data_IF_799382726162
#
_entry.id   IF_799382726162
#
_cell.length_a   1.000
_cell.length_b   1.000
_cell.length_c   1.000
_cell.angle_alpha   90.00
_cell.angle_beta   90.00
_cell.angle_gamma   90.00
#
_symmetry.space_group_name_H-M   'P 1'
#
loop_
_entity.id
_entity.type
_entity.pdbx_description
1 polymer ?
#
# COMPACT_ATOMS: atom_id res chain seq x y z
N UNK A 1 -35.44 -0.33 23.33
CA UNK A 1 -34.20 -1.17 22.91
C UNK A 1 -34.70 -1.93 21.60
N UNK A 2 -35.63 -2.36 21.16
CA UNK A 2 -35.76 -2.88 19.70
C UNK A 2 -35.13 -1.90 18.21
N UNK A 3 -35.36 -0.38 18.93
CA UNK A 3 -34.68 0.09 17.69
C UNK A 3 -33.39 0.20 17.30
N UNK A 4 -33.00 0.20 18.58
CA UNK A 4 -31.42 -0.34 18.50
C UNK A 4 -31.07 -1.14 17.77
N UNK A 5 -31.17 -2.11 18.13
CA UNK A 5 -31.16 -3.74 17.57
C UNK A 5 -31.32 -3.91 16.21
N UNK A 6 -32.79 -3.20 15.47
CA UNK A 6 -32.95 -3.47 14.23
C UNK A 6 -32.32 -2.22 13.38
N UNK A 7 -31.44 -1.08 13.96
CA UNK A 7 -30.37 -0.43 13.65
C UNK A 7 -29.07 -1.01 13.30
N UNK A 8 -28.85 -2.21 14.50
CA UNK A 8 -27.27 -2.04 14.36
C UNK A 8 -27.83 -4.05 13.42
N UNK A 9 -28.68 -4.40 13.23
CA UNK A 9 -29.00 -5.57 12.46
C UNK A 9 -28.69 -5.09 10.80
N UNK A 10 -29.31 -3.97 10.44
CA UNK A 10 -29.06 -3.26 9.23
C UNK A 10 -27.79 -2.51 8.69
N UNK A 11 -27.66 -2.64 9.95
CA UNK A 11 -25.97 -1.45 9.58
C UNK A 11 -24.86 -2.76 9.52
N UNK A 12 -25.07 -4.05 9.79
CA UNK A 12 -24.04 -5.15 9.84
C UNK A 12 -24.73 -5.77 8.24
N UNK A 13 -26.10 -5.85 7.69
CA UNK A 13 -26.58 -5.89 6.44
C UNK A 13 -25.08 -6.56 5.58
N UNK A 14 -25.07 -7.34 5.21
CA UNK A 14 -24.15 -7.72 3.74
C UNK A 14 -25.22 -7.24 2.22
N UNK A 15 -24.58 -6.64 1.71
CA UNK A 15 -25.26 -6.07 0.58
C UNK A 15 -25.44 -7.22 -0.27
N UNK A 16 -25.19 -8.28 -0.35
CA UNK A 16 -25.98 -9.83 -1.22
C UNK A 16 -27.00 -10.14 -0.15
N UNK A 17 -27.17 -10.26 1.15
CA UNK A 17 -27.85 -10.50 1.89
C UNK A 17 -29.01 -10.08 1.72
N UNK A 18 -28.55 -8.63 1.80
CA UNK A 18 -29.98 -7.53 1.27
C UNK A 18 -30.81 -7.94 0.31
N UNK A 19 -30.26 -8.15 -1.19
CA UNK A 19 -30.42 -9.06 -2.54
C UNK A 19 -31.23 -9.88 -2.63
N UNK A 20 -30.84 -10.89 -1.54
CA UNK A 20 -31.81 -12.49 -1.05
C UNK A 20 -32.37 -12.32 -0.70
N UNK A 21 -32.73 -10.97 0.61
CA UNK A 21 -33.87 -11.22 1.04
C UNK A 21 -35.18 -10.34 0.13
N UNK A 22 -34.65 -9.42 -0.68
CA UNK A 22 -35.75 -8.68 -1.56
C UNK A 22 -36.52 -9.79 -2.19
N UNK A 23 -35.43 -10.55 -2.86
CA UNK A 23 -35.69 -11.45 -3.84
C UNK A 23 -36.58 -12.25 -3.11
N UNK A 24 -36.46 -13.21 -2.04
CA UNK A 24 -36.83 -14.40 -1.40
C UNK A 24 -38.63 -13.89 -1.20
N UNK A 25 -38.53 -12.19 -0.09
CA UNK A 25 -39.84 -12.01 -0.22
C UNK A 25 -40.94 -11.45 -1.47
N UNK A 26 -40.13 -11.44 -2.40
CA UNK A 26 -40.53 -11.56 -3.73
C UNK A 26 -41.17 -12.59 -4.78
N UNK A 27 -40.58 -13.80 -4.44
CA UNK A 27 -41.34 -14.87 -4.76
C UNK A 27 -42.42 -15.31 -4.23
N UNK A 28 -42.16 -15.19 -2.53
CA UNK A 28 -42.86 -15.51 -1.38
C UNK A 28 -44.59 -14.89 -1.51
N UNK A 29 -43.88 -13.82 -1.78
CA UNK A 29 -45.54 -12.74 -1.96
C UNK A 29 -46.13 -13.40 -3.34
N UNK A 30 -45.44 -13.29 -4.58
CA UNK A 30 -45.59 -13.83 -5.74
C UNK A 30 -46.59 -15.36 -5.62
N UNK A 31 -45.70 -16.37 -5.07
CA UNK A 31 -46.70 -17.72 -4.74
C UNK A 31 -47.92 -17.67 -3.88
N UNK A 32 -47.80 -16.91 -2.93
CA UNK A 32 -49.23 -16.74 -1.93
C UNK A 32 -49.91 -16.10 -2.85
N UNK A 33 -49.87 -15.11 -3.39
CA UNK A 33 -50.96 -14.06 -4.43
C UNK A 33 -51.70 -15.16 -5.40
N UNK A 34 -50.41 -16.05 -6.45
CA UNK A 34 -50.52 -17.04 -7.10
C UNK A 34 -51.70 -17.94 -6.27
N UNK A 35 -50.89 -18.51 -5.83
CA UNK A 35 -51.85 -19.95 -4.76
C UNK A 35 -52.81 -18.94 -4.20
N UNK A 36 -53.48 -18.28 -4.07
CA UNK A 36 -54.73 -17.39 -3.66
C UNK A 36 -55.49 -17.81 -5.21
N UNK A 37 -54.75 -16.94 -5.78
CA UNK A 37 -55.65 -16.69 -6.91
C UNK A 37 -56.28 -17.37 -7.81
N UNK A 38 -54.93 -18.79 -7.55
CA UNK A 38 -55.53 -20.36 -7.71
C UNK A 38 -56.41 -20.96 -6.83
N UNK A 39 -56.65 -20.65 -5.91
CA UNK A 39 -57.80 -20.96 -5.04
C UNK A 39 -58.84 -20.34 -5.66
N UNK A 40 -59.41 -18.82 -5.27
CA UNK A 40 -60.20 -18.34 -5.90
C UNK A 40 -60.68 -18.82 -7.16
N UNK A 41 -59.96 -19.09 -8.24
CA UNK A 41 -59.92 -19.55 -9.84
C UNK A 41 -61.37 -21.06 -9.42
N UNK A 42 -60.27 -22.16 -8.53
CA UNK A 42 -61.25 -23.27 -8.20
C UNK A 42 -62.76 -23.10 -7.69
N UNK A 43 -62.51 -22.22 -6.96
CA UNK A 43 -63.88 -22.04 -6.11
C UNK A 43 -64.99 -21.67 -6.80
N UNK A 44 -64.33 -20.51 -8.12
CA UNK A 44 -65.66 -19.81 -8.50
C UNK A 44 -65.89 -21.41 -9.58
N UNK A 45 -65.08 -21.59 -10.25
CA UNK A 45 -65.22 -22.61 -11.44
C UNK A 45 -66.14 -23.97 -10.14
N UNK A 46 -66.26 -24.24 -9.19
CA UNK A 46 -67.04 -25.05 -8.16
C UNK A 46 -68.41 -24.55 -8.73
N UNK A 47 -68.64 -22.95 -8.29
CA UNK A 47 -70.06 -22.62 -7.94
C UNK A 47 -70.72 -22.24 -9.08
N UNK A 48 -69.46 -22.36 -10.46
CA UNK A 48 -70.21 -22.17 -11.88
C UNK A 48 -71.02 -23.82 -12.30
N UNK A 49 -70.08 -24.89 -11.37
CA UNK A 49 -70.51 -26.49 -11.78
C UNK A 49 -71.97 -26.46 -11.08
N UNK A 50 -71.87 -26.10 -9.50
CA UNK A 50 -72.56 -26.21 -9.19
C UNK A 50 -73.98 -25.40 -9.63
N UNK A 51 -73.95 -24.22 -9.81
CA UNK A 51 -75.12 -23.46 -10.97
C UNK A 51 -75.38 -24.15 -11.93
N UNK A 52 -74.76 -24.91 -12.44
CA UNK A 52 -74.96 -25.45 -13.80
C UNK A 52 -76.43 -26.46 -13.60
N UNK A 53 -75.65 -27.83 -12.60
CA UNK A 53 -76.37 -29.01 -12.73
C UNK A 53 -77.02 -28.86 -11.30
N UNK A 54 -77.18 -28.06 -10.24
CA UNK A 54 -78.13 -28.17 -9.43
C UNK A 54 -79.03 -26.46 -9.27
N UNK A 55 -78.95 -25.51 -10.08
CA UNK A 55 -79.70 -24.60 -10.67
C UNK A 55 -80.76 -24.77 -11.98
N UNK A 56 -79.75 -24.59 -13.17
CA UNK A 56 -79.95 -24.74 -14.51
C UNK A 56 -80.86 -26.04 -15.31
N UNK A 57 -80.48 -27.43 -14.60
CA UNK A 57 -80.64 -28.34 -14.88
C UNK A 57 -81.94 -28.38 -14.48
N UNK A 58 -82.24 -28.07 -12.88
CA UNK A 58 -83.26 -28.50 -12.51
C UNK A 58 -85.13 -27.89 -13.22
N UNK A 59 -84.58 -26.15 -13.35
CA UNK A 59 -85.19 -25.11 -13.94
C UNK A 59 -85.13 -25.67 -15.60
N UNK A 60 -84.91 -26.23 -16.33
CA UNK A 60 -84.60 -26.79 -17.64
C UNK A 60 -85.83 -28.13 -17.44
N UNK A 61 -85.64 -29.29 -16.46
CA UNK A 61 -86.27 -29.98 -16.64
C UNK A 61 -87.51 -29.94 -15.83
N UNK A 62 -87.78 -28.91 -14.82
CA UNK A 62 -88.74 -28.92 -14.91
C UNK A 62 -90.18 -27.96 -15.79
N UNK A 63 -89.17 -27.11 -16.49
CA UNK A 63 -90.10 -26.50 -17.44
C UNK A 63 -90.41 -27.41 -18.98
N UNK A 64 -89.64 -28.36 -19.33
CA UNK A 64 -89.60 -29.58 -20.17
C UNK A 64 -91.52 -30.05 -19.31
N UNK A 65 -91.03 -30.70 -18.21
CA UNK A 65 -92.39 -31.52 -17.77
C UNK A 65 -93.81 -30.72 -18.12
N UNK A 66 -93.38 -29.41 -17.61
CA UNK A 66 -94.48 -28.16 -17.66
C UNK A 66 -94.99 -28.01 -19.45
N UNK A 67 -94.06 -28.10 -19.97
CA UNK A 67 -94.18 -28.21 -21.88
C UNK A 67 -94.95 -29.53 -22.16
N UNK A 68 -94.95 -30.63 -21.35
CA UNK A 68 -95.26 -31.94 -21.56
C UNK A 68 -97.05 -31.86 -21.21
N UNK A 69 -96.96 -31.30 -19.98
CA UNK A 69 -98.57 -31.53 -19.41
C UNK A 69 -98.97 -30.36 -20.17
N UNK A 70 -98.97 -29.16 -20.78
CA UNK A 70 -99.59 -28.42 -21.32
C UNK A 70 -100.03 -28.64 -23.55
N UNK A 71 -99.14 -29.68 -23.55
CA UNK A 71 -99.02 -30.94 -24.85
C UNK A 71 -100.18 -32.01 -24.72
N UNK A 72 -100.18 -31.96 -23.83
CA UNK A 72 -101.01 -33.72 -23.20
C UNK A 72 -102.49 -32.91 -22.68
N UNK A 73 -102.51 -31.49 -21.89
CA UNK A 73 -103.48 -30.92 -21.89
C UNK A 73 -104.46 -30.48 -22.82
N UNK A 74 -103.77 -29.77 -23.87
CA UNK A 74 -103.77 -29.78 -25.28
C UNK A 74 -104.98 -30.82 -26.33
N UNK A 75 -103.98 -32.17 -26.31
CA UNK A 75 -104.95 -33.07 -26.77
C UNK A 75 -105.89 -33.62 -26.45
N UNK A 76 -105.71 -33.50 -24.67
CA UNK A 76 -107.21 -34.02 -24.01
C UNK A 76 -108.32 -33.50 -24.47
N UNK A 77 -107.94 -31.85 -24.38
CA UNK A 77 -109.16 -30.42 -24.86
C UNK A 77 -109.76 -30.72 -26.16
N UNK A 78 -108.51 -31.48 -27.52
CA UNK A 78 -109.32 -32.35 -28.49
C UNK A 78 -109.87 -32.85 -28.57
N UNK A 79 -109.56 -34.05 -27.99
CA UNK A 79 -110.28 -35.54 -27.48
C UNK A 79 -112.01 -35.14 -26.64
N UNK A 80 -111.89 -34.31 -26.01
CA UNK A 80 -112.71 -34.23 -24.81
C UNK A 80 -113.88 -32.87 -25.41
N UNK A 81 -113.82 -32.40 -26.58
CA UNK A 81 -114.08 -30.78 -26.80
C UNK A 81 -114.98 -31.41 -28.20
N UNK A 82 -113.46 -31.99 -29.11
CA UNK A 82 -114.14 -32.44 -30.59
C UNK A 82 -114.12 -33.73 -30.63
N UNK A 83 -113.99 -34.46 -31.46
CA UNK A 83 -114.18 -36.08 -32.29
C UNK A 83 -113.40 -36.93 -31.46
N UNK A 84 -113.66 -37.88 -30.64
CA UNK A 84 -112.80 -39.35 -30.17
C UNK A 84 -112.14 -39.62 -30.99
N UNK A 85 -110.79 -39.19 -31.08
CA UNK A 85 -109.76 -40.01 -31.82
C UNK A 85 -109.04 -40.86 -31.25
N UNK A 86 -108.49 -42.58 -31.37
CA UNK A 86 -107.54 -43.43 -31.11
C UNK A 86 -106.18 -42.79 -30.99
N UNK A 87 -105.88 -41.91 -32.14
CA UNK A 87 -104.67 -41.25 -32.53
C UNK A 87 -104.19 -40.27 -31.44
N UNK A 88 -105.24 -39.42 -31.18
CA UNK A 88 -104.87 -38.37 -30.31
C UNK A 88 -104.46 -38.94 -28.66
N UNK A 89 -105.35 -40.02 -28.20
CA UNK A 89 -105.26 -41.19 -27.01
C UNK A 89 -103.88 -41.04 -26.92
N UNK A 90 -103.29 -41.95 -27.96
CA UNK A 90 -101.87 -42.81 -27.96
C UNK A 90 -101.08 -42.02 -28.13
N UNK A 91 -101.27 -40.93 -28.08
CA UNK A 91 -100.18 -39.48 -28.05
C UNK A 91 -100.35 -38.99 -26.62
N UNK A 92 -101.37 -38.93 -25.79
CA UNK A 92 -101.55 -38.27 -24.26
C UNK A 92 -100.75 -39.67 -23.52
N UNK A 93 -100.80 -41.03 -24.18
CA UNK A 93 -100.45 -42.12 -23.49
C UNK A 93 -98.79 -42.37 -23.47
N UNK A 94 -98.36 -41.77 -24.63
CA UNK A 94 -96.61 -41.32 -25.28
C UNK A 94 -96.19 -40.46 -24.68
N UNK A 95 -96.66 -39.24 -24.22
CA UNK A 95 -96.44 -38.13 -23.30
C UNK A 95 -96.86 -38.29 -21.97
N UNK A 96 -97.90 -38.89 -21.18
CA UNK A 96 -97.69 -39.60 -19.80
C UNK A 96 -96.90 -40.08 -19.62
N UNK A 97 -96.13 -41.08 -20.26
CA UNK A 97 -94.83 -41.92 -20.37
C UNK A 97 -93.50 -40.97 -19.85
N UNK A 98 -93.68 -40.24 -20.84
CA UNK A 98 -92.17 -39.45 -21.02
C UNK A 98 -92.44 -38.60 -19.25
N UNK A 99 -93.44 -37.57 -18.96
CA UNK A 99 -93.62 -37.11 -18.41
C UNK A 99 -93.81 -37.72 -16.93
N UNK A 100 -93.71 -39.32 -16.73
CA UNK A 100 -93.31 -40.16 -15.38
C UNK A 100 -91.84 -40.37 -15.83
N UNK A 101 -90.91 -40.08 -16.48
CA UNK A 101 -89.96 -40.81 -17.04
C UNK A 101 -89.27 -39.44 -16.69
N UNK A 102 -89.55 -38.19 -16.87
CA UNK A 102 -88.97 -37.17 -16.20
C UNK A 102 -89.28 -36.83 -15.06
N UNK A 103 -90.50 -36.83 -14.94
CA UNK A 103 -90.23 -36.33 -12.92
C UNK A 103 -89.95 -37.37 -12.02
N UNK A 104 -89.56 -39.14 -12.50
CA UNK A 104 -88.68 -39.81 -12.03
C UNK A 104 -86.92 -38.98 -11.72
N UNK A 105 -86.95 -39.32 -13.23
CA UNK A 105 -85.54 -38.55 -13.30
C UNK A 105 -84.92 -37.06 -12.45
N UNK A 106 -86.24 -36.08 -11.96
CA UNK A 106 -86.14 -35.09 -11.21
C UNK A 106 -85.82 -35.62 -10.03
N UNK A 107 -86.52 -36.51 -9.22
CA UNK A 107 -86.84 -37.22 -7.87
C UNK A 107 -85.55 -38.06 -7.76
N UNK A 108 -85.33 -38.49 -8.48
CA UNK A 108 -83.81 -39.08 -8.28
C UNK A 108 -82.50 -38.55 -8.27
N UNK A 109 -82.66 -36.89 -8.52
CA UNK A 109 -81.46 -36.17 -8.37
C UNK A 109 -81.15 -35.72 -6.87
N UNK A 110 -80.00 -35.67 -6.39
CA UNK A 110 -79.78 -34.68 -5.15
C UNK A 110 -81.22 -33.09 -4.68
N UNK A 111 -81.79 -33.68 -4.01
CA UNK A 111 -83.32 -32.61 -3.99
C UNK A 111 -82.56 -31.97 -2.02
N UNK A 112 -82.71 -30.65 -2.56
CA UNK A 112 -82.97 -30.18 -0.66
C UNK A 112 -84.58 -29.85 -0.53
N UNK A 113 -85.02 -29.78 0.87
CA UNK A 113 -86.02 -30.00 1.54
C UNK A 113 -87.37 -29.64 0.98
N UNK A 114 -87.16 -28.25 0.53
CA UNK A 114 -87.95 -28.00 -0.46
C UNK A 114 -88.06 -28.26 -1.76
N UNK A 115 -87.15 -28.42 -2.80
CA UNK A 115 -87.39 -28.96 -4.07
C UNK A 115 -88.00 -30.26 -4.10
N UNK A 116 -87.83 -31.03 -2.97
CA UNK A 116 -88.39 -32.59 -2.70
C UNK A 116 -89.91 -32.45 -2.34
N UNK A 117 -90.55 -31.64 -1.63
CA UNK A 117 -91.55 -30.92 -1.23
C UNK A 117 -92.33 -30.74 -2.70
N UNK A 118 -91.93 -29.76 -3.50
CA UNK A 118 -92.28 -29.25 -4.89
C UNK A 118 -92.83 -30.43 -5.50
N UNK A 119 -91.38 -31.29 -5.89
CA UNK A 119 -91.85 -32.52 -6.94
C UNK A 119 -92.40 -33.36 -6.21
N UNK A 120 -92.68 -33.73 -5.04
CA UNK A 120 -93.63 -34.65 -4.42
C UNK A 120 -95.59 -34.30 -4.73
N UNK A 121 -95.34 -32.80 -4.07
CA UNK A 121 -96.61 -32.17 -4.81
C UNK A 121 -97.05 -32.08 -6.24
N UNK A 122 -96.08 -31.69 -7.35
CA UNK A 122 -96.04 -32.61 -8.48
C UNK A 122 -96.22 -33.79 -8.72
N UNK A 123 -95.57 -34.33 -8.72
CA UNK A 123 -96.06 -36.17 -9.19
C UNK A 123 -97.34 -36.58 -7.95
N UNK A 124 -97.89 -35.80 -6.84
CA UNK A 124 -99.32 -36.17 -6.44
C UNK A 124 -100.36 -35.52 -7.36
N UNK A 125 -100.26 -34.33 -7.65
CA UNK A 125 -100.86 -33.63 -8.16
C UNK A 125 -101.73 -34.28 -10.08
N UNK A 126 -99.90 -34.55 -10.64
CA UNK A 126 -100.41 -34.88 -11.54
C UNK A 126 -100.65 -36.72 -11.73
N UNK A 127 -100.60 -37.08 -10.80
CA UNK A 127 -101.80 -38.45 -10.40
C UNK A 127 -103.10 -38.41 -10.45
N UNK A 128 -103.76 -37.30 -10.06
CA UNK A 128 -104.98 -37.10 -9.63
C UNK A 128 -105.26 -36.55 -11.04
N UNK A 129 -104.71 -35.67 -11.88
CA UNK A 129 -104.78 -35.51 -13.31
C UNK A 129 -104.98 -36.64 -14.23
N UNK A 130 -104.03 -37.40 -14.38
CA UNK A 130 -104.00 -38.19 -14.81
C UNK A 130 -105.14 -39.49 -14.58
N UNK A 131 -105.46 -39.37 -13.39
CA UNK A 131 -106.72 -40.69 -13.01
C UNK A 131 -108.03 -39.76 -13.34
N UNK A 132 -108.25 -38.65 -13.24
CA UNK A 132 -109.25 -37.78 -14.07
C UNK A 132 -109.28 -37.68 -15.36
N UNK A 133 -108.04 -37.96 -16.69
CA UNK A 133 -107.84 -38.15 -17.37
C UNK A 133 -108.62 -39.69 -18.17
N UNK A 134 -107.84 -40.23 -17.41
CA UNK A 134 -108.07 -42.10 -17.49
C UNK A 134 -110.07 -42.46 -17.32
N UNK A 135 -110.83 -41.41 -16.34
CA UNK A 135 -112.13 -41.79 -15.75
C UNK A 135 -112.57 -40.83 -17.25
N UNK A 136 -112.06 -39.83 -17.70
CA UNK A 136 -112.65 -38.78 -18.82
C UNK A 136 -112.94 -39.73 -20.12
N UNK A 137 -111.21 -40.79 -20.17
CA UNK A 137 -111.96 -41.16 -21.60
C UNK A 137 -112.35 -42.68 -21.50
N UNK A 138 -112.10 -43.39 -20.35
CA UNK A 138 -113.67 -44.56 -20.55
C UNK A 138 -114.78 -44.09 -20.71
N UNK A 139 -115.43 -43.11 -20.20
CA UNK A 139 -116.15 -41.97 -20.93
C UNK A 139 -116.68 -41.98 -22.46
N UNK A 140 -115.82 -41.37 -22.69
CA UNK A 140 -115.54 -40.84 -24.20
C UNK A 140 -115.70 -42.32 -24.78
N UNK A 141 -114.01 -43.05 -24.81
CA UNK A 141 -114.27 -44.39 -25.65
C UNK A 141 -115.42 -45.33 -25.75
N UNK A 142 -116.84 -44.99 -24.31
CA UNK A 142 -117.69 -45.75 -24.44
C UNK A 142 -118.82 -45.50 -25.31
N UNK A 143 -118.69 -44.26 -25.56
CA UNK A 143 -119.62 -43.51 -26.31
C UNK A 143 -120.55 -42.49 -25.46
N UNK A 144 -119.93 -42.23 -24.14
CA UNK A 144 -120.51 -41.33 -23.19
C UNK A 144 -120.37 -40.01 -23.67
N UNK A 145 -121.88 -38.93 -23.52
CA UNK A 145 -121.21 -37.67 -23.30
C UNK A 145 -120.60 -36.86 -21.74
N UNK A 146 -119.61 -36.01 -22.03
CA UNK A 146 -119.23 -35.54 -20.95
C UNK A 146 -120.34 -34.53 -20.45
N UNK A 147 -120.32 -34.70 -19.14
CA UNK A 147 -121.45 -33.61 -18.34
C UNK A 147 -120.21 -32.20 -17.75
N UNK A 148 -121.03 -31.47 -17.29
CA UNK A 148 -120.71 -29.78 -16.65
C UNK A 148 -119.49 -30.29 -15.74
N UNK A 149 -119.71 -30.97 -14.71
CA UNK A 149 -119.10 -31.94 -13.61
C UNK A 149 -117.72 -32.08 -13.90
N UNK A 150 -117.77 -32.71 -15.32
CA UNK A 150 -116.66 -33.88 -15.76
C UNK A 150 -115.61 -32.76 -16.14
N UNK A 151 -116.27 -31.45 -16.93
CA UNK A 151 -115.43 -30.62 -17.32
C UNK A 151 -114.76 -29.30 -16.03
N UNK A 152 -115.46 -29.18 -15.57
CA UNK A 152 -115.33 -28.83 -14.19
C UNK A 152 -114.13 -29.26 -13.33
N UNK A 153 -114.41 -30.53 -12.78
CA UNK A 153 -113.40 -31.24 -12.04
C UNK A 153 -112.09 -31.28 -13.08
N UNK A 154 -112.18 -31.69 -14.29
CA UNK A 154 -111.25 -31.57 -14.95
C UNK A 154 -110.06 -30.34 -14.93
N UNK A 155 -110.95 -28.93 -15.44
CA UNK A 155 -110.44 -27.71 -15.30
C UNK A 155 -109.58 -27.57 -13.82
N UNK A 156 -110.40 -28.04 -12.87
CA UNK A 156 -109.76 -27.77 -11.21
C UNK A 156 -108.28 -28.25 -11.58
N UNK A 157 -108.42 -29.65 -11.46
CA UNK A 157 -107.32 -30.69 -11.82
C UNK A 157 -106.11 -29.80 -13.16
N UNK A 158 -106.40 -29.39 -14.10
CA UNK A 158 -105.85 -28.57 -14.74
C UNK A 158 -105.00 -27.65 -13.78
N UNK A 159 -105.77 -26.41 -13.37
CA UNK A 159 -105.09 -25.16 -12.93
C UNK A 159 -104.13 -25.61 -11.24
N UNK A 160 -104.60 -27.09 -10.94
CA UNK A 160 -103.55 -27.99 -9.53
C UNK A 160 -102.61 -27.74 -10.09
N UNK A 161 -102.45 -29.16 -11.42
CA UNK A 161 -100.77 -28.85 -11.65
C UNK A 161 -99.83 -27.95 -12.78
N UNK A 162 -100.85 -26.68 -12.62
CA UNK A 162 -100.48 -25.96 -13.76
C UNK A 162 -99.99 -25.15 -12.03
N UNK A 163 -100.48 -25.06 -11.35
CA UNK A 163 -99.90 -24.25 -10.37
C UNK A 163 -98.62 -24.95 -9.57
N UNK A 164 -98.71 -26.50 -9.32
CA UNK A 164 -97.91 -26.91 -8.47
C UNK A 164 -96.13 -27.32 -9.46
N UNK A 165 -96.59 -26.97 -10.84
CA UNK A 165 -95.54 -26.98 -11.36
C UNK A 165 -94.95 -25.21 -11.73
N UNK A 166 -95.78 -24.51 -11.78
CA UNK A 166 -95.41 -22.99 -11.31
C UNK A 166 -94.32 -22.92 -10.14
N UNK A 167 -94.93 -23.12 -8.90
CA UNK A 167 -94.50 -22.97 -7.49
C UNK A 167 -93.56 -23.92 -7.23
N UNK A 168 -93.01 -25.47 -8.30
CA UNK A 168 -91.71 -25.86 -8.56
C UNK A 168 -90.58 -24.92 -9.03
N UNK A 169 -91.62 -24.44 -10.45
CA UNK A 169 -90.32 -24.04 -11.38
C UNK A 169 -89.75 -22.54 -10.54
N UNK A 170 -90.72 -21.58 -9.88
CA UNK A 170 -90.41 -20.59 -9.00
C UNK A 170 -89.48 -20.97 -7.99
N UNK A 171 -90.26 -21.42 -7.10
CA UNK A 171 -88.55 -22.03 -6.41
C UNK A 171 -87.34 -22.34 -7.01
N UNK A 172 -87.26 -23.25 -8.00
CA UNK A 172 -85.45 -23.65 -8.62
C UNK A 172 -85.18 -21.77 -9.42
N UNK A 173 -86.05 -21.03 -9.74
CA UNK A 173 -85.43 -20.17 -10.14
C UNK A 173 -84.87 -18.75 -8.89
N UNK A 174 -85.83 -18.26 -7.46
CA UNK A 174 -85.42 -18.18 -6.59
C UNK A 174 -84.17 -18.31 -6.10
N UNK A 175 -83.84 -20.16 -5.79
CA UNK A 175 -82.87 -20.61 -4.89
C UNK A 175 -81.78 -20.48 -5.87
N UNK A 176 -81.85 -20.64 -7.36
CA UNK A 176 -80.44 -19.95 -8.59
C UNK A 176 -80.58 -19.03 -8.69
N UNK A 177 -81.23 -17.44 -7.93
CA UNK A 177 -81.08 -15.76 -7.55
C UNK A 177 -80.36 -16.07 -6.70
N UNK A 178 -80.51 -16.85 -5.33
CA UNK A 178 -80.02 -16.45 -4.35
C UNK A 178 -78.45 -17.29 -4.40
N UNK A 179 -78.37 -18.52 -5.29
CA UNK A 179 -76.88 -19.18 -5.12
C UNK A 179 -76.03 -17.51 -6.14
N UNK A 180 -77.09 -17.60 -7.78
CA UNK A 180 -75.68 -16.59 -8.03
C UNK A 180 -75.30 -15.26 -7.60
N UNK A 181 -76.41 -14.63 -6.26
CA UNK A 181 -76.07 -13.50 -5.51
C UNK A 181 -75.13 -13.89 -4.78
N UNK A 182 -74.86 -15.25 -4.16
CA UNK A 182 -73.65 -15.32 -2.57
C UNK A 182 -72.46 -15.81 -3.99
N UNK A 183 -73.05 -16.57 -4.89
CA UNK A 183 -71.66 -16.34 -5.82
C UNK A 183 -70.83 -15.12 -6.45
N UNK A 184 -71.50 -14.17 -6.44
CA UNK A 184 -71.17 -12.99 -6.66
C UNK A 184 -70.35 -11.94 -5.44
N UNK A 185 -71.25 -12.19 -4.42
CA UNK A 185 -70.72 -11.54 -3.08
C UNK A 185 -69.25 -12.33 -3.04
N UNK A 186 -69.51 -13.68 -2.73
CA UNK A 186 -67.91 -14.49 -2.80
C UNK A 186 -66.86 -13.85 -3.31
N UNK A 187 -67.15 -13.94 -4.81
CA UNK A 187 -66.00 -13.59 -6.20
C UNK A 187 -65.70 -11.94 -5.55
N UNK A 188 -66.66 -10.97 -5.34
CA UNK A 188 -66.19 -9.69 -4.74
C UNK A 188 -65.34 -9.75 -3.60
N UNK A 189 -65.95 -10.53 -2.36
CA UNK A 189 -64.89 -10.59 -1.54
C UNK A 189 -63.74 -11.06 -2.00
N UNK A 190 -63.22 -12.13 -2.29
CA UNK A 190 -62.02 -12.58 -2.77
C UNK A 190 -61.29 -11.65 -3.68
N UNK A 191 -61.98 -10.88 -4.59
CA UNK A 191 -61.10 -9.66 -4.88
C UNK A 191 -60.90 -8.49 -4.30
N UNK A 192 -61.91 -8.45 -3.26
CA UNK A 192 -61.15 -7.45 -2.15
C UNK A 192 -59.90 -8.14 -1.13
N UNK A 193 -59.97 -9.12 -0.96
CA UNK A 193 -59.02 -10.39 -0.20
C UNK A 193 -57.65 -9.54 -1.29
N UNK A 194 -57.56 -9.90 -1.79
CA UNK A 194 -56.51 -10.14 -3.14
C UNK A 194 -56.12 -9.23 -3.70
N UNK A 195 -56.88 -7.53 -3.67
CA UNK A 195 -56.27 -6.28 -3.85
C UNK A 195 -55.58 -6.08 -2.65
N UNK A 196 -56.17 -6.21 -1.36
CA UNK A 196 -55.96 -6.03 -0.48
C UNK A 196 -54.22 -6.45 0.29
N UNK A 197 -54.09 -7.87 -0.01
CA UNK A 197 -52.88 -8.98 0.28
C UNK A 197 -52.03 -8.60 -1.31
N UNK A 198 -51.89 -7.90 -2.49
CA UNK A 198 -51.15 -7.36 -3.29
C UNK A 198 -50.58 -6.00 -2.37
N UNK A 199 -51.46 -4.94 -2.52
CA UNK A 199 -51.01 -3.85 -1.61
C UNK A 199 -50.30 -3.92 -0.46
N UNK A 200 -50.57 -4.81 0.45
CA UNK A 200 -49.80 -4.97 1.90
C UNK A 200 -48.13 -5.78 1.44
N UNK A 201 -48.39 -6.44 0.70
CA UNK A 201 -47.20 -7.13 -0.70
C UNK A 201 -46.41 -5.86 -1.07
N UNK A 202 -46.65 -4.82 -1.99
CA UNK A 202 -46.27 -3.52 -2.23
C UNK A 202 -45.37 -2.92 -1.49
N UNK A 203 -46.13 -2.38 -0.02
CA UNK A 203 -46.00 -1.84 0.58
C UNK A 203 -44.25 -2.21 1.59
N UNK A 204 -44.53 -3.04 1.76
CA UNK A 204 -43.76 -4.46 2.47
C UNK A 204 -42.53 -4.33 1.91
N UNK A 205 -42.58 -4.90 0.54
CA UNK A 205 -41.20 -4.53 -0.43
C UNK A 205 -40.64 -3.47 -0.68
N UNK A 206 -41.26 -2.89 -0.72
CA UNK A 206 -41.13 -0.78 -1.24
C UNK A 206 -40.33 -0.49 0.70
N UNK A 207 -40.63 -0.80 1.35
CA UNK A 207 -40.12 -0.73 2.73
C UNK A 207 -38.74 -1.02 3.01
N UNK A 208 -38.62 -2.52 3.00
CA UNK A 208 -37.35 -3.41 3.22
C UNK A 208 -36.83 -2.41 2.34
N UNK A 209 -37.17 -2.45 0.94
CA UNK A 209 -35.70 -1.58 -0.06
C UNK A 209 -35.58 -0.58 0.12
N UNK A 210 -36.20 0.30 0.72
CA UNK A 210 -35.93 1.76 0.95
C UNK A 210 -35.38 1.28 2.26
N UNK A 211 -35.39 0.23 3.16
CA UNK A 211 -34.45 0.52 4.23
C UNK A 211 -33.10 -0.29 3.87
N UNK A 212 -32.56 -1.03 3.06
CA UNK A 212 -31.73 -1.40 2.50
C UNK A 212 -30.48 -0.82 1.48
N UNK A 213 -31.34 0.28 0.74
CA UNK A 213 -31.02 1.55 0.23
C UNK A 213 -29.94 2.79 1.63
N UNK A 214 -31.28 2.71 2.83
CA UNK A 214 -30.73 3.53 3.47
C UNK A 214 -29.59 2.78 4.03
N UNK A 215 -29.18 1.92 4.76
CA UNK A 215 -27.97 1.31 5.47
C UNK A 215 -26.90 1.04 4.17
N UNK A 216 -27.41 1.13 2.96
CA UNK A 216 -25.95 1.18 1.95
C UNK A 216 -25.57 2.29 2.02
N UNK A 217 -26.58 3.38 1.91
CA UNK A 217 -26.04 4.87 1.80
C UNK A 217 -25.29 5.04 2.85
N UNK A 218 -25.54 4.99 3.80
CA UNK A 218 -24.89 5.65 5.31
C UNK A 218 -23.59 4.36 5.29
N UNK A 219 -23.28 3.43 5.03
CA UNK A 219 -21.93 3.27 4.96
C UNK A 219 -21.06 3.05 3.56
N UNK A 220 -21.50 3.94 2.70
CA UNK A 220 -21.05 4.66 1.94
C UNK A 220 -20.35 5.29 1.60
N UNK A 221 -21.31 6.71 2.56
CA UNK A 221 -20.85 7.58 2.94
C UNK A 221 -19.83 8.09 4.21
N UNK A 222 -20.50 6.72 5.04
CA UNK A 222 -19.26 7.04 6.03
C UNK A 222 -17.70 6.82 5.21
N UNK A 223 -17.48 5.49 4.31
CA UNK A 223 -16.58 5.31 3.81
C UNK A 223 -16.10 6.45 2.48
N UNK A 224 -16.60 7.19 2.30
CA UNK A 224 -16.28 8.27 1.48
C UNK A 224 -15.78 9.15 2.27
N UNK A 225 -16.10 9.73 3.37
CA UNK A 225 -15.37 10.54 4.21
C UNK A 225 -14.36 10.36 4.96
N UNK A 226 -13.96 8.97 4.87
CA UNK A 226 -12.79 8.04 5.57
C UNK A 226 -11.62 8.54 4.32
N UNK A 227 -12.15 8.11 3.51
CA UNK A 227 -10.99 8.54 1.96
C UNK A 227 -11.28 9.94 1.23
N UNK A 228 -11.70 10.74 1.56
CA UNK A 228 -12.01 12.44 1.31
C UNK A 228 -10.71 12.72 2.13
N UNK A 229 -10.95 12.41 3.23
CA UNK A 229 -9.31 13.12 4.60
C UNK A 229 -7.98 12.76 4.40
N UNK A 230 -8.65 11.30 3.85
CA UNK A 230 -7.49 10.42 3.28
C UNK A 230 -6.83 11.35 1.45
N UNK A 231 -7.46 11.66 1.28
CA UNK A 231 -7.35 12.57 -0.30
C UNK A 231 -6.59 14.03 -0.01
N UNK A 232 -7.09 14.01 1.35
CA UNK A 232 -6.66 15.71 1.81
C UNK A 232 -5.11 15.83 2.66
N UNK A 233 -4.73 14.04 2.88
CA UNK A 233 -3.30 14.17 3.44
C UNK A 233 -3.57 13.72 4.71
N UNK A 234 -4.30 13.91 4.98
CA UNK A 234 -4.22 13.73 6.52
C UNK A 234 -4.24 12.05 6.85
N UNK A 235 -3.73 11.79 7.39
CA UNK A 235 -3.43 10.08 7.33
C UNK A 235 -3.45 10.14 8.91
N UNK A 236 -3.78 11.28 9.83
CA UNK A 236 -3.97 11.03 11.51
C UNK A 236 -5.09 10.18 11.67
N UNK A 237 -6.23 10.64 10.85
CA UNK A 237 -7.66 9.48 11.43
C UNK A 237 -8.02 8.00 11.97
N UNK A 238 -8.70 7.89 12.38
CA UNK A 238 -9.30 6.57 12.91
C UNK A 238 -10.13 5.56 12.53
N UNK A 239 -10.17 4.83 11.43
CA UNK A 239 -11.15 4.52 10.40
C UNK A 239 -12.10 3.39 11.54
N UNK A 240 -13.30 3.79 11.75
CA UNK A 240 -13.49 2.77 12.48
C UNK A 240 -14.70 1.35 11.56
N UNK A 241 -13.51 0.26 12.10
CA UNK A 241 -13.98 -0.73 11.12
C UNK A 241 -14.77 -1.98 11.44
N UNK A 242 -16.05 -1.43 12.95
CA UNK A 242 -16.96 -2.45 13.43
C UNK A 242 -17.92 -3.15 12.64
N UNK A 243 -17.92 -2.52 11.37
CA UNK A 243 -19.03 -3.48 10.90
C UNK A 243 -18.33 -4.87 9.93
N UNK A 244 -19.85 -5.33 10.08
CA UNK A 244 -19.45 -7.00 9.27
C UNK A 244 -19.97 -7.20 8.40
N UNK A 245 -20.38 -5.78 7.41
CA UNK A 245 -20.93 -6.19 5.87
C UNK A 245 -19.17 -5.86 4.98
N UNK A 246 -19.39 -5.71 4.12
CA UNK A 246 -18.21 -4.98 2.95
C UNK A 246 -18.02 -4.42 2.79
N UNK A 247 -18.53 -3.14 3.39
CA UNK A 247 -17.60 -2.23 3.85
C UNK A 247 -16.88 -1.98 5.20
N UNK A 248 -17.10 -2.62 6.24
CA UNK A 248 -16.46 -3.00 6.96
C UNK A 248 -15.29 -3.57 6.68
N UNK A 249 -15.08 -4.81 6.06
CA UNK A 249 -13.77 -5.47 5.33
C UNK A 249 -13.06 -4.49 4.40
N UNK A 250 -13.22 -3.34 3.51
CA UNK A 250 -13.00 -2.19 2.64
C UNK A 250 -12.02 -1.37 3.79
N UNK A 251 -13.10 -1.41 5.15
CA UNK A 251 -12.47 0.08 5.81
C UNK A 251 -11.10 -0.59 6.54
N UNK A 252 -10.76 -1.64 7.18
CA UNK A 252 -10.02 -2.74 7.33
C UNK A 252 -9.09 -2.52 7.03
N UNK A 253 -9.27 -3.00 5.56
CA UNK A 253 -7.87 -2.92 4.71
C UNK A 253 -7.77 -1.43 4.53
N UNK A 254 -8.48 -0.30 3.94
CA UNK A 254 -8.39 0.86 4.35
C UNK A 254 -7.15 1.48 5.32
N UNK A 255 -7.69 0.77 6.43
CA UNK A 255 -6.47 1.05 7.95
C UNK A 255 -5.12 0.52 7.86
N UNK A 256 -5.00 -0.66 7.04
CA UNK A 256 -3.85 -1.04 7.22
C UNK A 256 -3.25 -0.26 6.14
N UNK A 257 -3.87 0.09 5.20
CA UNK A 257 -3.18 1.26 3.95
C UNK A 257 -2.76 2.33 4.67
N UNK A 258 -3.62 2.60 5.49
CA UNK A 258 -3.07 4.35 6.17
C UNK A 258 -1.97 4.26 6.84
N UNK A 259 -1.98 2.85 7.73
CA UNK A 259 -1.17 2.57 8.75
C UNK A 259 0.39 2.52 7.81
N UNK A 260 0.46 1.57 7.01
CA UNK A 260 1.66 1.72 5.86
C UNK A 260 1.75 3.09 6.04
N UNK A 261 1.48 3.71 5.44
CA UNK A 261 1.49 5.05 4.42
C UNK A 261 2.08 5.87 5.74
N UNK A 262 1.56 6.43 6.75
CA UNK A 262 2.49 6.58 7.94
C UNK A 262 3.48 6.15 7.82
N UNK A 263 3.65 4.92 8.26
CA UNK A 263 5.09 4.44 8.58
C UNK A 263 6.03 4.72 7.36
N UNK A 264 5.77 4.78 5.90
CA UNK A 264 6.57 5.60 5.05
C UNK A 264 6.77 7.05 5.24
N UNK A 265 5.80 7.56 5.64
CA UNK A 265 5.92 9.11 6.06
C UNK A 265 6.90 9.54 7.17
N UNK A 266 6.69 8.46 7.88
CA UNK A 266 7.78 8.71 9.37
C UNK A 266 9.31 8.33 8.93
N UNK A 267 9.58 7.29 8.26
CA UNK A 267 10.53 6.99 7.55
C UNK A 267 11.26 8.00 6.73
N UNK A 268 10.38 8.43 5.63
CA UNK A 268 10.91 10.05 4.83
C UNK A 268 11.27 11.00 5.70
N UNK A 269 10.33 11.22 6.79
CA UNK A 269 10.71 12.43 7.90
C UNK A 269 12.40 11.77 8.73
N UNK A 270 12.06 10.68 8.82
CA UNK A 270 13.72 10.36 9.25
C UNK A 270 14.55 10.46 8.53
N UNK A 271 14.88 10.31 7.47
CA UNK A 271 15.88 10.12 6.33
C UNK A 271 16.00 11.58 6.21
N UNK A 272 14.63 12.85 5.77
CA UNK A 272 15.14 13.77 5.64
C UNK A 272 15.88 14.57 6.72
N UNK A 273 15.73 14.41 8.59
CA UNK A 273 16.47 14.79 9.64
C UNK A 273 17.98 14.25 9.23
N UNK A 274 17.87 12.85 9.02
CA UNK A 274 19.82 12.54 8.35
C UNK A 274 20.54 13.51 7.18
N UNK A 275 19.53 13.85 6.47
CA UNK A 275 19.99 14.56 5.29
C UNK A 275 20.08 16.06 5.96
N UNK A 276 19.78 16.36 6.69
CA UNK A 276 19.38 18.36 7.37
C UNK A 276 20.53 17.89 8.34
N UNK A 277 21.01 16.82 8.99
CA UNK A 277 22.12 16.68 10.26
C UNK A 277 23.64 16.90 9.27
N UNK A 278 23.40 16.02 8.16
CA UNK A 278 25.12 15.63 7.34
C UNK A 278 24.90 16.96 6.74
N UNK A 279 23.86 17.72 6.24
CA UNK A 279 24.32 19.26 5.64
C UNK A 279 24.94 20.54 6.39
N UNK A 280 24.34 19.70 7.93
CA UNK A 280 24.89 21.17 9.09
C UNK A 280 26.69 20.33 9.23
N UNK A 281 26.69 18.77 9.09
CA UNK A 281 28.06 18.87 9.83
C UNK A 281 28.98 19.00 8.29
N UNK A 282 28.23 19.40 7.05
CA UNK A 282 29.40 19.55 6.01
C UNK A 282 29.81 20.76 5.84
N UNK A 283 28.96 21.90 6.00
CA UNK A 283 28.96 23.16 6.78
C UNK A 283 29.94 23.66 7.35
N UNK A 284 30.35 22.73 8.61
CA UNK A 284 30.96 22.67 9.85
C UNK A 284 32.66 22.18 9.07
N UNK A 285 32.60 21.21 8.53
CA UNK A 285 33.58 20.69 7.54
C UNK A 285 34.25 21.90 6.62
N UNK A 286 33.20 22.27 5.66
CA UNK A 286 34.02 23.41 4.54
C UNK A 286 34.15 24.29 5.60
N UNK A 287 33.87 24.85 6.95
CA UNK A 287 34.43 26.26 7.68
C UNK A 287 35.30 25.94 8.08
N UNK A 288 36.19 24.63 8.37
CA UNK A 288 37.35 24.08 9.11
C UNK A 288 38.49 24.16 7.72
N UNK A 289 38.02 23.60 6.73
CA UNK A 289 39.11 24.08 5.08
C UNK A 289 39.00 25.13 5.11
N UNK A 290 38.37 25.57 5.03
CA UNK A 290 38.47 27.37 4.78
C UNK A 290 39.25 28.10 5.89
N UNK A 291 39.50 27.69 6.66
CA UNK A 291 40.32 28.09 8.14
C UNK A 291 41.72 27.93 7.53
N UNK A 292 41.55 25.85 7.62
CA UNK A 292 43.29 25.63 7.42
C UNK A 292 43.70 25.74 5.89
N UNK A 293 42.95 26.07 4.79
CA UNK A 293 43.75 26.68 3.46
C UNK A 293 44.16 28.21 4.18
N UNK A 294 43.54 28.84 4.73
CA UNK A 294 44.41 30.51 4.97
C UNK A 294 45.37 29.97 5.95
N UNK A 295 45.68 29.23 6.58
CA UNK A 295 46.82 28.72 7.47
C UNK A 295 47.69 28.49 6.26
N UNK A 296 47.12 27.90 5.18
CA UNK A 296 48.53 27.09 4.23
C UNK A 296 48.57 28.02 3.42
N UNK A 297 47.73 29.78 3.07
CA UNK A 297 48.14 30.50 2.39
C UNK A 297 49.67 31.48 3.27
N UNK A 298 49.06 31.54 4.47
CA UNK A 298 49.99 32.27 5.43
C UNK A 298 51.59 31.48 5.59
N UNK A 299 51.43 30.03 5.68
CA UNK A 299 52.52 29.16 5.48
C UNK A 299 53.45 29.62 3.97
N UNK A 300 52.78 29.16 2.93
CA UNK A 300 53.11 29.90 1.24
C UNK A 300 54.20 31.09 1.80
N UNK A 301 53.25 32.46 2.58
CA UNK A 301 53.59 34.14 1.99
C UNK A 301 55.00 33.45 3.43
N UNK A 302 55.29 33.04 4.19
CA UNK A 302 56.22 32.94 5.18
C UNK A 302 57.23 31.97 4.70
N UNK A 303 57.10 31.05 4.06
CA UNK A 303 58.70 30.53 3.18
C UNK A 303 59.06 30.93 1.51
N UNK A 304 57.76 31.71 1.00
CA UNK A 304 58.46 33.09 0.60
C UNK A 304 59.03 34.13 1.12
N UNK A 305 59.05 34.43 2.19
CA UNK A 305 59.62 35.11 3.09
C UNK A 305 61.18 34.86 3.33
N UNK A 306 61.05 33.67 3.90
CA UNK A 306 62.15 32.82 4.02
C UNK A 306 63.17 32.56 3.02
N UNK A 307 62.53 32.18 1.89
CA UNK A 307 63.21 32.24 0.59
C UNK A 307 64.45 33.32 0.00
N UNK A 308 63.37 34.69 -0.07
CA UNK A 308 64.23 35.85 -0.17
C UNK A 308 64.89 36.24 0.53
N UNK A 309 64.97 36.05 1.92
CA UNK A 309 66.26 36.23 2.78
C UNK A 309 67.05 35.33 2.63
N UNK A 310 66.73 33.85 2.08
CA UNK A 310 68.20 32.91 1.64
C UNK A 310 68.68 33.29 0.48
N UNK A 311 68.01 34.21 -0.56
CA UNK A 311 68.61 34.34 -1.32
C UNK A 311 69.86 35.51 -1.52
N UNK A 312 69.06 36.34 -0.10
CA UNK A 312 69.91 37.32 0.20
C UNK A 312 71.43 37.11 0.78
N UNK A 313 71.46 35.84 1.62
CA UNK A 313 72.46 35.46 2.88
C UNK A 313 73.23 34.86 1.74
N UNK A 314 72.96 34.09 0.58
CA UNK A 314 73.22 33.26 -0.76
C UNK A 314 74.63 34.77 -1.12
N UNK A 315 74.06 35.53 -1.82
CA UNK A 315 74.94 37.19 -1.70
C UNK A 315 75.83 37.41 -1.51
N UNK A 316 75.11 37.37 0.13
CA UNK A 316 76.08 37.58 1.20
C UNK A 316 78.04 37.05 0.98
N UNK A 317 77.06 35.55 1.23
CA UNK A 317 78.29 34.66 1.42
C UNK A 317 78.99 34.54 0.14
N UNK A 318 78.80 34.82 -1.34
CA UNK A 318 79.40 35.18 -2.49
C UNK A 318 80.40 36.19 -2.06
N UNK A 319 79.75 37.07 -1.93
CA UNK A 319 80.88 38.34 -1.35
C UNK A 319 82.00 37.72 -0.68
N UNK A 320 81.59 37.10 0.78
CA UNK A 320 82.71 36.81 1.34
C UNK A 320 83.87 35.58 0.78
N UNK A 321 83.12 34.82 0.02
CA UNK A 321 83.71 33.85 -1.00
C UNK A 321 84.77 35.06 -1.72
N UNK A 322 84.11 35.66 -2.05
CA UNK A 322 85.39 36.56 -3.16
C UNK A 322 85.91 36.93 -2.75
N UNK A 323 85.73 38.07 -1.49
CA UNK A 323 86.98 38.47 -0.31
C UNK A 323 88.06 37.53 -0.03
N UNK A 324 87.43 36.61 0.47
CA UNK A 324 88.43 35.25 0.79
C UNK A 324 89.75 34.99 -0.27
N UNK A 325 88.88 34.86 -1.89
CA UNK A 325 90.03 34.44 -2.62
C UNK A 325 90.90 35.93 -2.79
N UNK A 326 90.11 37.10 -3.03
CA UNK A 326 91.66 38.36 -2.53
C UNK A 326 92.67 37.83 -1.58
N UNK A 327 91.78 37.63 -0.19
CA UNK A 327 92.79 37.53 0.44
C UNK A 327 94.23 36.31 0.65
N UNK A 328 93.36 35.22 -0.61
CA UNK A 328 94.30 34.41 -0.53
C UNK A 328 95.76 34.40 -1.25
N UNK A 329 95.06 35.47 -2.43
CA UNK A 329 96.19 35.87 -3.66
C UNK A 329 96.80 36.57 -2.83
N UNK A 330 96.84 37.73 -1.92
CA UNK A 330 97.18 38.11 -1.39
C UNK A 330 98.46 37.59 -0.16
N UNK A 331 97.81 36.46 0.23
CA UNK A 331 98.84 35.80 1.19
C UNK A 331 100.03 34.84 -0.03
N UNK A 332 99.54 34.02 -0.82
CA UNK A 332 100.11 33.88 -2.26
C UNK A 332 101.65 35.11 -2.48
N UNK A 333 101.13 35.55 -2.61
CA UNK A 333 102.39 36.91 -2.81
C UNK A 333 103.48 37.27 -2.23
N UNK A 334 102.91 37.22 -0.84
CA UNK A 334 103.71 37.33 0.20
C UNK A 334 104.53 36.12 0.24
N UNK A 335 103.91 34.69 0.36
CA UNK A 335 104.74 33.73 0.19
C UNK A 335 105.63 33.94 -0.68
N UNK A 336 105.75 34.45 -1.75
CA UNK A 336 106.94 34.69 -3.09
C UNK A 336 107.78 35.78 -2.57
N UNK A 337 107.41 36.85 -1.65
CA UNK A 337 108.22 37.55 -0.99
C UNK A 337 108.92 37.14 0.28
N UNK A 338 108.86 36.32 0.47
CA UNK A 338 109.12 35.17 1.65
C UNK A 338 110.01 34.72 0.87
N UNK A 339 109.78 33.45 0.02
CA UNK A 339 110.39 32.63 -0.45
C UNK A 339 112.00 33.58 -1.48
N UNK A 340 111.67 34.44 -1.81
CA UNK A 340 113.28 35.45 -2.23
C UNK A 340 113.73 36.13 -1.27
N UNK A 341 113.05 36.67 -0.08
CA UNK A 341 113.71 36.97 1.28
C UNK A 341 114.65 35.85 1.49
N UNK A 342 114.12 34.44 1.55
CA UNK A 342 115.22 33.56 1.81
C UNK A 342 116.28 32.98 1.20
N UNK A 343 115.90 33.01 0.16
CA UNK A 343 117.22 32.64 -1.07
C UNK A 343 118.19 33.88 -0.95
N UNK A 344 118.44 35.49 -0.57
CA UNK A 344 118.52 36.33 -0.21
C UNK A 344 119.42 36.27 0.95
N UNK A 345 118.64 34.90 2.36
CA UNK A 345 119.11 35.10 2.97
C UNK A 345 120.60 34.08 2.83
N UNK A 346 120.02 32.84 2.40
CA UNK A 346 121.18 31.98 2.01
C UNK A 346 122.07 32.71 1.06
N UNK A 347 121.77 33.70 0.08
CA UNK A 347 123.20 33.87 -0.67
C UNK A 347 124.36 34.56 0.41
N UNK A 348 123.53 35.65 1.32
CA UNK A 348 124.18 35.91 2.36
C UNK A 348 124.71 35.25 3.11
N UNK A 349 124.05 34.15 3.49
CA UNK A 349 125.11 32.91 4.65
C UNK A 349 125.86 32.12 3.90
N UNK A 350 126.35 32.09 2.54
CA UNK A 350 127.17 31.65 1.59
C UNK A 350 128.21 32.17 1.84
N UNK A 351 127.80 33.66 1.38
CA UNK A 351 129.06 34.66 1.46
C UNK A 351 130.00 34.43 2.72
N UNK A 352 129.18 34.78 3.74
CA UNK A 352 129.66 34.55 5.01
C UNK A 352 130.48 33.77 5.54
N UNK A 353 130.02 32.43 5.21
CA UNK A 353 130.65 31.42 5.15
C UNK A 353 132.26 31.19 4.09
N UNK A 354 132.02 31.96 3.30
CA UNK A 354 133.62 32.17 2.30
C UNK A 354 134.00 33.38 3.08
N UNK A 355 133.85 34.52 3.69
CA UNK A 355 134.71 35.18 4.20
C UNK A 355 134.92 34.47 5.71
N UNK A 356 134.15 33.38 6.81
CA UNK A 356 134.73 33.06 7.44
C UNK A 356 136.36 31.66 6.88
N UNK A 357 136.30 31.48 5.78
CA UNK A 357 137.27 30.81 5.52
C UNK A 357 138.41 31.46 5.22
N UNK A 358 138.38 32.67 4.58
CA UNK A 358 139.14 33.60 4.38
C UNK A 358 139.95 33.95 5.65
N UNK A 359 139.00 34.43 6.85
CA UNK A 359 139.53 34.64 7.98
C UNK A 359 140.28 33.32 8.82
N UNK A 360 139.99 32.02 8.68
CA UNK A 360 140.94 31.16 9.36
C UNK A 360 142.00 30.89 8.62
N UNK A 361 141.86 31.38 7.09
CA UNK A 361 143.59 31.19 6.42
C UNK A 361 143.98 32.53 7.63
N UNK A 362 143.88 33.57 7.53
CA UNK A 362 144.70 34.37 7.52
C UNK A 362 145.29 34.73 9.62
N UNK A 363 144.39 33.58 10.35
CA UNK A 363 144.51 33.53 11.75
C UNK A 363 145.97 32.48 11.52
N UNK A 364 145.83 31.46 10.84
CA UNK A 364 147.01 30.29 10.39
C UNK A 364 147.94 31.12 9.88
N UNK A 365 147.89 32.26 8.89
CA UNK A 365 149.17 32.77 8.78
C UNK A 365 149.53 33.55 9.98
N UNK A 366 148.85 34.50 11.08
CA UNK A 366 148.95 34.82 12.67
C UNK A 366 149.70 33.44 13.40
N UNK A 367 149.60 33.14 13.09
CA UNK A 367 149.61 31.60 14.00
C UNK A 367 151.50 31.33 13.93
N UNK A 368 151.53 30.88 12.05
CA UNK A 368 152.87 30.92 11.54
C UNK A 368 154.10 31.98 11.82
N UNK A 369 153.93 33.48 11.44
CA UNK A 369 154.53 34.33 11.67
C UNK A 369 154.55 34.28 13.43
N UNK A 370 153.60 34.29 14.60
CA UNK A 370 154.07 33.89 15.86
C UNK A 370 155.27 32.95 16.26
N UNK A 371 154.83 31.61 15.33
CA UNK A 371 155.69 30.80 15.12
C UNK A 371 157.40 30.98 15.04
N UNK A 372 157.91 32.00 13.88
CA UNK A 372 159.16 32.33 13.69
C UNK A 372 159.71 33.06 14.09
N UNK A 373 158.60 34.20 15.01
CA UNK A 373 159.22 34.90 16.38
C UNK A 373 160.05 35.00 17.38
N UNK A 374 159.04 33.29 17.99
CA UNK A 374 159.64 32.29 18.71
C UNK A 374 160.85 31.96 18.28
N UNK A 375 161.03 31.54 16.92
CA UNK A 375 162.65 30.97 16.65
C UNK A 375 163.68 32.18 17.13
N UNK A 376 163.10 32.78 16.37
CA UNK A 376 164.06 34.02 16.40
C UNK A 376 164.37 34.40 17.74
N UNK A 377 163.45 34.88 19.07
CA UNK A 377 163.79 34.70 20.61
C UNK A 377 164.74 33.47 20.90
N UNK A 378 164.51 32.47 20.31
CA UNK A 378 165.73 31.23 20.79
C UNK A 378 166.61 31.07 20.43
N UNK A 379 166.79 31.69 19.20
CA UNK A 379 168.74 32.30 18.31
C UNK A 379 169.08 33.54 19.52
N UNK A 380 168.45 34.38 19.77
CA UNK A 380 169.07 35.69 20.44
C UNK A 380 169.89 34.89 22.22
N UNK A 381 168.76 33.87 22.40
CA UNK A 381 169.25 33.36 23.37
C UNK A 381 170.56 32.97 23.66
N UNK A 382 170.98 32.10 22.41
CA UNK A 382 171.95 31.11 22.20
C UNK A 382 172.88 32.28 22.26
N UNK A 383 173.13 33.29 21.25
CA UNK A 383 174.22 34.56 20.83
C UNK A 383 174.14 34.71 22.36
N UNK A 384 173.53 35.47 23.27
CA UNK A 384 174.31 35.45 24.41
C UNK A 384 174.47 34.66 25.08
N UNK A 385 174.25 33.87 25.40
CA UNK A 385 175.26 32.81 26.02
C UNK A 385 176.83 32.40 25.35
N UNK A 386 176.74 32.62 24.45
CA UNK A 386 178.12 32.33 23.46
C UNK A 386 178.93 33.55 23.60
N UNK A 387 178.11 35.29 23.91
CA UNK A 387 178.90 36.20 24.35
C UNK A 387 179.73 36.18 25.82
N UNK A 388 178.73 35.23 27.14
CA UNK A 388 179.16 34.78 28.19
C UNK A 388 180.64 34.26 28.45
N UNK A 389 180.26 32.71 27.03
CA UNK A 389 181.51 32.29 27.33
C UNK A 389 182.99 33.16 27.10
N UNK A 390 182.97 34.34 25.93
CA UNK A 390 183.57 34.97 25.64
C UNK A 390 184.16 35.82 26.73
N UNK A 391 183.18 36.41 26.97
CA UNK A 391 183.69 37.49 28.58
C UNK A 391 184.50 36.45 29.39
N UNK A 392 184.25 35.27 30.06
CA UNK A 392 185.02 34.20 30.47
C UNK A 392 186.66 33.92 30.10
N UNK A 393 186.82 34.31 28.72
CA UNK A 393 187.83 34.16 27.94
C UNK A 393 188.98 35.05 28.52
N UNK A 394 188.04 36.18 28.27
CA UNK A 394 188.93 37.97 28.28
C UNK A 394 189.45 37.40 29.81
N UNK A 395 188.59 37.11 30.79
CA UNK A 395 188.88 37.35 32.18
C UNK A 395 189.93 36.40 32.77
N UNK A 396 190.17 35.55 31.84
CA UNK A 396 191.15 34.39 32.16
C UNK A 396 192.85 34.79 31.64
N UNK A 397 192.61 35.60 30.64
CA UNK A 397 193.87 36.12 30.05
C UNK A 397 194.47 37.78 30.84
N UNK A 398 193.33 38.31 30.89
CA UNK A 398 193.29 39.50 31.77
C UNK A 398 194.88 39.06 33.25
N UNK A 399 194.08 37.93 33.95
CA UNK A 399 194.54 37.08 34.58
C UNK A 399 195.95 36.32 34.80
N UNK A 400 196.18 36.11 33.52
CA UNK A 400 197.52 35.64 32.57
C UNK A 400 198.74 36.45 32.73
N UNK A 401 197.86 37.93 32.42
CA UNK A 401 198.75 39.12 31.59
C UNK A 401 198.95 39.73 33.01
N UNK A 402 198.45 39.89 34.24
CA UNK A 402 198.82 40.23 35.48
C UNK A 402 200.16 39.76 35.64
N UNK A 403 200.26 38.25 35.85
CA UNK A 403 201.17 37.71 36.17
C UNK A 403 202.68 37.19 35.41
N UNK A 404 202.57 37.50 34.28
CA UNK A 404 203.41 38.04 33.24
C UNK A 404 203.95 39.30 33.48
N UNK A 405 203.32 39.91 33.60
CA UNK A 405 203.65 41.72 34.00
C UNK A 405 204.73 41.93 35.72
N UNK A 406 203.98 41.25 36.40
CA UNK A 406 204.56 40.34 37.22
C UNK A 406 206.71 39.72 37.86
N UNK A 407 206.31 38.78 37.10
CA UNK A 407 207.43 38.13 36.57
C UNK A 407 208.48 39.42 35.62
N UNK A 408 207.95 39.77 34.53
CA UNK A 408 209.03 40.54 33.89
C UNK A 408 209.53 42.07 34.64
N UNK A 409 209.12 42.54 35.55
CA UNK A 409 209.39 43.28 36.13
C UNK A 409 210.28 43.11 37.63
N UNK A 410 210.22 41.84 38.07
CA UNK A 410 211.21 41.22 38.94
C UNK A 410 212.42 40.79 37.93
N UNK A 411 212.40 40.25 36.83
CA UNK A 411 213.67 40.13 36.08
C UNK A 411 214.66 41.67 35.51
N UNK A 412 214.41 42.13 35.09
CA UNK A 412 214.68 43.75 34.78
C UNK A 412 215.35 44.57 35.36
N UNK A 413 215.76 44.42 36.82
CA UNK A 413 216.63 45.26 37.46
C UNK A 413 217.68 44.26 38.42
N UNK A 414 217.43 42.72 38.27
CA UNK A 414 218.83 42.28 38.76
C UNK A 414 220.13 41.48 38.16
N UNK A 415 219.92 42.29 36.53
CA UNK A 415 221.29 42.54 36.20
C UNK A 415 221.22 43.97 35.73
N UNK A 416 222.47 44.49 36.11
CA UNK A 416 222.46 45.81 35.75
C UNK A 416 223.17 46.52 34.42
N UNK A 417 223.22 47.71 34.59
CA UNK A 417 224.12 49.11 33.58
C UNK A 417 223.66 50.11 34.82
#
# INVERSE_FOLDING_TARGET
METREIKSLFNNLKIKTGLYIVLTISICALLILGGFAYYTINNIKSMQEDMYTNSLIPISQASEIKADIMESKLYITRVATMEYKQDEVQKIDEIDTEIRYLLKNYENRDLDENEKEYAQNVNSVYEIYNNDWNSIESKLSSGQKLNEEDFKTFDVNCSNIDSAIDEMINYCKEDAGSLQSDANMNAMKSVEIFIGLFLISIILMVSITIMIIKAIKISIKSFTVDLDTISEGDFSINIDSSNNNEFGVMKKQLAVSVEKIKFMIQSIRSASNTVDNQSNLLLELSNEIASSSKEVVNVIEQVSNGTLTQADNLTNMNNYIGDFGLKISEIVALIEDVDKNTELINDKAMSGNSNFKMLINSVNEVKHSFTDVKKRILGLGKDINEINEIISLINNIANQTNLLALNAAIEAARAGE
#
